data_IF_626602149025
#
_entry.id   IF_626602149025
#
_cell.length_a   1.000
_cell.length_b   1.000
_cell.length_c   1.000
_cell.angle_alpha   90.00
_cell.angle_beta   90.00
_cell.angle_gamma   90.00
#
_symmetry.space_group_name_H-M   'P 1'
#
loop_
_entity.id
_entity.type
_entity.pdbx_description
1 polymer ?
#
# COMPACT_ATOMS: atom_id res chain seq x y z
N UNK A 1 -3.68 -12.78 -5.58
CA UNK A 1 -4.32 -11.64 -6.21
C UNK A 1 -3.41 -11.09 -7.30
N UNK A 2 -4.14 -10.79 -8.48
CA UNK A 2 -3.05 -9.68 -9.66
C UNK A 2 -2.70 -8.38 -9.10
N UNK A 3 -2.64 -8.09 -10.28
CA UNK A 3 -2.18 -6.23 -10.67
C UNK A 3 -3.31 -5.41 -10.85
N UNK A 4 -4.53 -5.92 -11.69
CA UNK A 4 -5.77 -5.05 -11.95
C UNK A 4 -6.19 -5.05 -10.29
N UNK A 5 -6.58 -6.18 -9.82
CA UNK A 5 -6.93 -6.05 -8.37
C UNK A 5 -6.19 -5.81 -7.28
N UNK A 6 -5.26 -5.75 -7.11
CA UNK A 6 -4.19 -4.74 -6.54
C UNK A 6 -4.74 -3.03 -7.26
N UNK A 7 -4.56 -3.00 -7.89
CA UNK A 7 -4.92 -1.35 -8.56
C UNK A 7 -6.71 -0.79 -8.19
N UNK A 8 -7.00 -1.91 -8.25
CA UNK A 8 -8.95 -1.36 -7.99
C UNK A 8 -9.30 -1.32 -6.21
N UNK A 9 -8.12 -2.15 -5.80
CA UNK A 9 -7.66 -1.69 -3.77
C UNK A 9 -7.11 -0.48 -3.61
N UNK A 10 -6.41 0.20 -4.80
CA UNK A 10 -5.87 1.71 -4.07
C UNK A 10 -6.44 1.86 -4.92
N UNK A 11 -7.56 2.07 -5.70
CA UNK A 11 -8.05 3.60 -6.50
C UNK A 11 -9.27 3.21 -5.56
N UNK A 12 -9.94 2.37 -5.03
CA UNK A 12 -11.47 2.31 -3.91
C UNK A 12 -10.91 3.27 -3.03
N UNK A 13 -9.18 2.59 -2.13
CA UNK A 13 -9.10 3.47 -1.17
C UNK A 13 -8.63 4.77 -1.29
N UNK A 14 -8.17 4.85 -2.01
CA UNK A 14 -7.92 6.90 -2.78
C UNK A 14 -9.34 7.40 -2.79
N UNK A 15 -10.96 6.99 -3.04
CA UNK A 15 -11.72 7.35 -3.30
C UNK A 15 -12.94 7.71 -1.55
N UNK A 16 -12.30 6.66 -0.92
CA UNK A 16 -13.08 6.44 0.35
C UNK A 16 -11.84 7.29 1.21
N UNK A 17 -10.77 7.06 1.21
CA UNK A 17 -9.64 8.00 2.17
C UNK A 17 -9.09 9.01 1.97
N UNK A 18 -8.92 9.83 2.69
CA UNK A 18 -7.99 10.75 2.63
C UNK A 18 -6.65 10.26 2.48
N UNK A 19 -5.71 11.03 1.66
CA UNK A 19 -3.79 10.79 1.30
C UNK A 19 -3.40 10.81 2.99
N UNK A 20 -3.72 11.64 3.90
CA UNK A 20 -2.61 11.02 5.24
C UNK A 20 -3.08 9.87 5.87
N UNK A 21 -4.25 9.53 5.75
CA UNK A 21 -5.11 8.34 6.01
C UNK A 21 -4.91 6.98 6.17
N UNK A 22 -4.53 7.11 4.48
CA UNK A 22 -3.94 5.90 3.72
C UNK A 22 -2.52 5.81 3.76
N UNK A 23 -1.46 6.96 4.09
CA UNK A 23 -0.42 7.14 4.44
C UNK A 23 0.08 5.82 5.75
N UNK A 24 -1.07 6.77 6.72
CA UNK A 24 -1.65 5.85 7.92
C UNK A 24 -1.55 4.27 8.06
N UNK A 25 -2.13 3.91 6.96
CA UNK A 25 -2.75 2.85 6.66
C UNK A 25 -1.67 2.06 6.38
N UNK A 26 -0.40 2.89 5.30
CA UNK A 26 0.35 1.99 4.95
C UNK A 26 1.70 2.00 5.74
N UNK A 27 1.79 2.50 7.02
CA UNK A 27 2.61 2.47 8.16
C UNK A 27 2.48 1.46 8.53
N UNK A 28 0.82 1.28 9.39
CA UNK A 28 0.62 0.15 9.80
C UNK A 28 1.46 -1.33 9.45
N UNK A 29 0.27 -0.86 8.11
CA UNK A 29 0.95 -2.71 7.21
C UNK A 29 2.24 -2.88 7.31
N UNK A 30 3.21 -1.89 7.35
CA UNK A 30 4.92 -1.81 7.16
C UNK A 30 5.00 -2.68 8.45
N UNK A 31 4.89 -1.98 9.62
CA UNK A 31 5.12 -2.18 10.64
C UNK A 31 4.26 -3.67 10.93
N UNK A 32 3.34 -4.11 10.58
CA UNK A 32 2.92 -5.61 10.79
C UNK A 32 3.56 -6.65 9.69
N UNK A 33 4.00 -6.42 8.81
CA UNK A 33 4.51 -7.61 7.39
C UNK A 33 6.04 -7.31 8.13
N UNK A 34 6.96 -6.40 8.96
CA UNK A 34 8.25 -6.30 9.30
C UNK A 34 8.28 -7.73 10.64
N UNK A 35 6.77 -7.11 11.12
CA UNK A 35 6.89 -7.88 12.52
C UNK A 35 6.88 -9.41 12.25
N UNK A 36 5.83 -9.67 12.03
CA UNK A 36 4.98 -10.71 11.73
C UNK A 36 5.08 -12.30 10.62
N UNK A 37 5.66 -11.08 8.98
CA UNK A 37 5.94 -12.48 7.89
C UNK A 37 7.23 -11.83 7.60
N UNK A 38 8.39 -12.77 8.26
CA UNK A 38 9.32 -13.16 8.35
C UNK A 38 10.03 -13.28 6.71
N UNK A 39 8.81 -13.50 5.57
CA UNK A 39 9.42 -14.50 4.68
C UNK A 39 9.35 -12.94 3.60
N UNK A 40 9.02 -11.62 4.23
CA UNK A 40 9.19 -10.37 3.34
C UNK A 40 10.39 -9.66 3.71
N UNK A 41 11.76 -10.21 3.32
CA UNK A 41 12.93 -9.34 2.53
C UNK A 41 13.10 -8.01 2.30
N UNK A 42 12.19 -7.33 3.45
CA UNK A 42 12.57 -5.79 3.75
C UNK A 42 14.13 -5.17 3.76
N UNK A 43 14.56 -4.39 2.89
CA UNK A 43 15.59 -4.14 2.88
C UNK A 43 15.97 -3.00 4.32
N UNK A 44 17.34 -3.77 4.59
CA UNK A 44 17.80 -3.23 6.11
C UNK A 44 17.59 -1.72 6.49
N UNK A 45 17.65 -1.34 5.29
CA UNK A 45 17.82 0.39 4.97
C UNK A 45 16.88 1.24 5.15
N UNK A 46 14.87 0.08 4.85
CA UNK A 46 14.13 0.64 4.38
C UNK A 46 13.56 0.87 5.62
N UNK A 47 13.03 1.75 6.10
CA UNK A 47 12.02 1.62 7.65
C UNK A 47 10.74 2.02 7.62
N UNK A 48 9.96 1.62 8.55
CA UNK A 48 8.37 1.70 8.03
C UNK A 48 7.96 3.22 7.72
N UNK A 49 8.53 4.10 8.75
CA UNK A 49 8.47 5.87 8.16
C UNK A 49 8.70 6.06 6.83
N UNK A 50 9.79 5.74 6.70
CA UNK A 50 10.22 6.09 5.19
C UNK A 50 9.60 5.50 4.11
N UNK A 51 9.09 4.32 4.46
CA UNK A 51 7.93 3.50 3.25
C UNK A 51 6.83 4.30 3.26
N UNK A 52 6.58 4.51 4.75
CA UNK A 52 5.19 5.69 4.32
C UNK A 52 5.13 6.72 3.43
N UNK A 53 6.14 7.61 4.02
CA UNK A 53 6.79 9.01 3.61
C UNK A 53 6.57 9.00 1.86
N UNK A 54 7.56 7.47 1.31
CA UNK A 54 7.42 7.92 0.13
C UNK A 54 5.86 7.40 -0.44
N UNK A 55 5.25 6.43 0.42
CA UNK A 55 3.97 5.99 -0.32
C UNK A 55 2.59 7.43 -0.12
N UNK A 56 2.90 8.63 0.80
CA UNK A 56 2.13 9.39 0.92
C UNK A 56 2.39 10.44 -0.36
N UNK A 57 3.82 10.28 -0.80
CA UNK A 57 3.87 11.68 -1.66
C UNK A 57 3.31 11.30 -2.84
N UNK A 58 3.56 9.27 -3.24
CA UNK A 58 2.98 8.66 -4.86
C UNK A 58 1.62 8.93 -4.25
N UNK A 59 0.58 9.03 -3.54
CA UNK A 59 -0.88 9.13 -3.07
C UNK A 59 -1.04 10.68 -3.46
N UNK A 60 -0.54 11.86 -3.44
CA UNK A 60 -0.50 12.55 -3.69
C UNK A 60 -0.64 12.89 -4.73
N UNK A 61 0.84 13.03 -4.85
CA UNK A 61 0.46 12.72 -6.25
C UNK A 61 -0.34 12.45 -7.80
N UNK A 62 -1.12 10.77 -7.24
CA UNK A 62 -2.18 10.23 -7.45
C UNK A 62 -3.08 11.25 -7.69
N UNK A 63 -3.15 11.46 -6.81
CA UNK A 63 -4.72 12.47 -6.42
C UNK A 63 -4.87 13.40 -6.98
N UNK A 64 -3.44 14.43 -7.02
CA UNK A 64 -3.59 15.41 -8.32
C UNK A 64 -4.04 15.40 -9.62
N UNK A 65 -3.51 13.89 -9.46
CA UNK A 65 -3.26 13.38 -11.40
C UNK A 65 -2.38 13.50 -12.42
N UNK A 66 -1.31 13.90 -11.29
CA UNK A 66 0.53 14.30 -11.68
C UNK A 66 0.53 12.94 -11.70
N UNK A 67 1.66 12.79 -12.62
CA UNK A 67 2.76 11.50 -12.58
C UNK A 67 4.06 11.90 -11.60
N UNK A 68 3.57 10.43 -10.62
CA UNK A 68 4.74 10.10 -9.36
C UNK A 68 5.98 10.66 -9.71
N UNK A 69 6.92 11.58 -9.30
CA UNK A 69 7.93 12.19 -10.17
C UNK A 69 8.78 11.18 -9.10
N UNK A 70 9.96 10.45 -9.12
CA UNK A 70 10.26 9.79 -8.62
C UNK A 70 12.09 10.31 -8.08
N UNK A 71 12.03 11.64 -9.17
CA UNK A 71 13.49 12.25 -8.99
C UNK A 71 14.32 13.35 -8.12
N UNK A 72 13.21 13.54 -7.13
CA UNK A 72 13.09 13.97 -5.70
C UNK A 72 13.52 12.92 -4.79
N UNK A 73 13.90 11.81 -4.58
CA UNK A 73 13.84 10.94 -4.15
C UNK A 73 14.96 10.19 -4.12
N UNK A 74 16.50 10.70 -4.81
CA UNK A 74 17.27 10.49 -5.46
C UNK A 74 18.28 9.12 -4.72
N UNK A 75 18.15 9.04 -3.43
CA UNK A 75 19.10 8.22 -2.73
C UNK A 75 18.33 7.51 -1.25
N UNK A 76 18.19 8.21 -0.83
CA UNK A 76 17.78 7.16 0.38
C UNK A 76 15.95 6.76 0.00
N UNK A 77 15.58 7.54 -0.64
CA UNK A 77 14.10 7.07 -0.76
C UNK A 77 14.16 6.13 -1.99
N UNK A 78 14.98 5.37 -2.62
CA UNK A 78 15.03 4.39 -3.56
C UNK A 78 15.14 3.05 -2.86
N UNK A 79 15.02 2.85 -1.85
CA UNK A 79 15.40 1.65 -1.18
C UNK A 79 14.34 1.19 -0.71
N UNK A 80 13.44 2.49 0.08
CA UNK A 80 11.80 2.31 0.52
C UNK A 80 11.13 2.28 -0.04
N UNK A 81 10.92 2.73 -1.88
CA UNK A 81 10.60 2.62 -2.62
C UNK A 81 10.43 1.67 -3.27
N UNK A 82 11.98 0.75 -3.39
CA UNK A 82 11.78 -0.66 -3.77
C UNK A 82 11.65 -1.51 -3.01
N UNK A 83 11.39 -1.37 -1.12
CA UNK A 83 10.47 -2.34 -0.25
C UNK A 83 9.51 -2.30 -0.93
N UNK A 84 9.21 -0.75 -0.49
CA UNK A 84 7.36 -0.75 -1.07
C UNK A 84 7.02 -1.75 -2.28
N UNK A 85 7.72 -1.94 -3.52
CA UNK A 85 7.22 -2.60 -4.58
C UNK A 85 7.32 -3.68 -4.53
N UNK A 86 8.68 -4.38 -3.58
CA UNK A 86 8.10 -5.47 -3.30
C UNK A 86 6.95 -6.55 -2.23
N UNK A 87 6.44 -6.00 -1.12
CA UNK A 87 5.47 -6.37 -0.40
C UNK A 87 4.11 -4.79 -0.68
N UNK A 88 3.98 -4.67 -1.74
CA UNK A 88 3.03 -3.97 -2.75
C UNK A 88 1.35 -4.83 -2.27
N UNK A 89 1.60 -6.04 -2.27
CA UNK A 89 0.24 -6.98 -2.55
C UNK A 89 0.04 -6.84 -1.07
N UNK A 90 0.82 -7.56 -0.46
CA UNK A 90 0.81 -7.79 0.92
C UNK A 90 0.15 -6.38 1.86
N UNK A 91 0.77 -5.19 1.11
CA UNK A 91 0.40 -3.73 2.04
C UNK A 91 -1.29 -3.84 1.53
N UNK A 92 -1.73 -4.41 -0.14
CA UNK A 92 -2.95 -3.57 -0.73
C UNK A 92 -4.24 -4.67 0.10
N UNK A 93 -3.15 -5.62 0.37
CA UNK A 93 -4.56 -6.71 1.46
C UNK A 93 -5.01 -6.46 2.54
N UNK A 94 -3.68 -5.71 3.23
CA UNK A 94 -3.60 -5.17 4.41
C UNK A 94 -4.97 -4.08 4.33
N UNK A 95 -4.53 -3.63 3.36
CA UNK A 95 -5.77 -2.00 3.39
C UNK A 95 -7.16 -2.62 2.99
N UNK A 96 -7.04 -3.24 2.19
CA UNK A 96 -8.48 -3.85 2.02
C UNK A 96 -9.19 -4.47 2.88
N UNK A 97 -8.86 -5.49 4.12
CA UNK A 97 -8.84 -5.67 5.40
C UNK A 97 -9.59 -4.64 6.72
N UNK A 98 -8.81 -3.60 5.88
CA UNK A 98 -9.44 -2.13 6.63
C UNK A 98 -10.69 -1.68 6.06
N UNK A 99 -11.02 -2.35 5.01
CA UNK A 99 -12.20 -0.96 4.21
C UNK A 99 -13.17 -1.62 4.79
N UNK A 100 -14.40 -1.05 5.75
CA UNK A 100 -15.98 -1.26 5.97
C UNK A 100 -16.28 -2.21 4.86
N UNK A 101 -16.78 -3.46 5.21
CA UNK A 101 -18.03 -4.11 3.98
C UNK A 101 -18.82 -3.37 2.94
N UNK A 102 -19.44 -2.29 3.07
CA UNK A 102 -20.53 -1.64 3.03
C UNK A 102 -20.03 -0.43 2.09
N UNK A 103 -18.19 -0.16 2.31
CA UNK A 103 -18.00 0.54 1.34
C UNK A 103 -17.17 0.04 -0.04
N UNK A 104 -17.17 -1.66 0.28
CA UNK A 104 -16.56 -1.64 -0.90
C UNK A 104 -17.53 -2.19 -2.34
N UNK A 105 -16.81 -1.69 -3.40
CA UNK A 105 -17.21 -1.77 -4.68
C UNK A 105 -18.10 -3.79 -5.06
N UNK A 106 -18.68 -3.33 -6.29
CA UNK A 106 -19.12 -4.77 -6.13
C UNK A 106 -18.14 -6.03 -6.35
N UNK A 107 -17.14 -5.93 -7.23
CA UNK A 107 -15.32 -6.73 -7.33
C UNK A 107 -14.93 -6.72 -6.25
N UNK A 108 -14.83 -5.91 -5.19
CA UNK A 108 -13.91 -6.06 -3.52
C UNK A 108 -14.35 -7.17 -2.88
N UNK A 109 -15.34 -7.58 -2.69
CA UNK A 109 -15.88 -8.61 -1.44
C UNK A 109 -15.21 -10.03 -1.97
N UNK A 110 -15.46 -10.47 -2.68
CA UNK A 110 -14.78 -11.60 -3.82
C UNK A 110 -13.45 -11.52 -3.62
N UNK A 111 -12.33 -10.71 -3.58
CA UNK A 111 -11.31 -10.12 -3.57
C UNK A 111 -10.78 -10.19 -1.85
N UNK A 112 -11.74 -9.59 -1.18
CA UNK A 112 -11.32 -9.94 0.21
C UNK A 112 -11.50 -11.09 0.90
N UNK A 113 -12.44 -11.84 0.47
CA UNK A 113 -12.90 -13.18 0.94
C UNK A 113 -11.67 -14.00 0.53
N UNK A 114 -11.11 -14.05 -0.52
CA UNK A 114 -9.68 -14.81 -0.93
C UNK A 114 -8.70 -13.98 -0.57
N UNK A 115 -8.52 -13.18 -0.04
CA UNK A 115 -7.14 -12.32 0.89
C UNK A 115 -7.63 -12.84 2.45
N UNK A 116 -8.85 -13.18 3.07
CA UNK A 116 -8.98 -13.44 3.91
C UNK A 116 -8.60 -15.04 4.62
N UNK A 117 -8.97 -15.83 3.09
CA UNK A 117 -8.68 -17.16 3.47
C UNK A 117 -7.58 -17.68 2.97
N UNK A 118 -6.46 -16.65 2.55
CA UNK A 118 -4.78 -16.57 2.43
C UNK A 118 -4.78 -16.99 1.05
N UNK A 119 -5.55 -17.01 -0.15
CA UNK A 119 -5.68 -16.99 -1.16
C UNK A 119 -5.10 -15.84 -2.50
#
# INVERSE_FOLDING_TARGET
MNREEERLIWACALDLFAVPVLQGFVLRSVEYIQRDMRDCDIPRLASPEGMSEVAGHLLEDIKQGRRALLHDFRSFNREHLRALKDIRIAIASEILRRVPDDELTPRLPEIKFRVDLGL
#
